data_IF_941662327811
#
_entry.id   IF_941662327811
#
_cell.length_a   1.000
_cell.length_b   1.000
_cell.length_c   1.000
_cell.angle_alpha   90.00
_cell.angle_beta   90.00
_cell.angle_gamma   90.00
#
_symmetry.space_group_name_H-M   'P 1'
#
loop_
_entity.id
_entity.type
_entity.pdbx_description
1 polymer ?
#
# COMPACT_ATOMS: atom_id res chain seq x y z
N UNK A 1 -48.58 54.39 17.62
CA UNK A 1 -48.02 55.91 17.12
C UNK A 1 -46.12 55.81 16.89
N UNK A 2 -46.27 55.83 15.94
CA UNK A 2 -46.40 56.07 14.70
C UNK A 2 -45.18 55.49 13.57
N UNK A 3 -45.08 54.67 12.23
CA UNK A 3 -46.18 55.21 11.10
C UNK A 3 -45.03 56.14 10.21
N UNK A 4 -44.35 56.11 8.95
CA UNK A 4 -44.43 56.51 7.86
C UNK A 4 -43.19 55.29 6.89
N UNK A 5 -43.29 54.83 5.56
CA UNK A 5 -43.66 55.44 4.16
C UNK A 5 -42.21 55.27 4.05
N UNK A 6 -41.77 54.46 2.89
CA UNK A 6 -42.21 54.79 1.74
C UNK A 6 -41.26 55.61 0.99
N UNK A 7 -40.40 55.15 -0.39
CA UNK A 7 -40.63 55.59 -1.75
C UNK A 7 -39.74 54.83 -2.48
N UNK A 8 -40.62 54.20 -3.89
CA UNK A 8 -39.83 53.77 -4.97
C UNK A 8 -40.27 54.75 -5.71
N UNK A 9 -39.35 55.00 -7.28
CA UNK A 9 -39.55 55.00 -8.40
C UNK A 9 -38.62 54.71 -9.45
N UNK A 10 -38.27 54.04 -10.25
CA UNK A 10 -38.90 54.16 -11.50
C UNK A 10 -38.00 54.74 -12.56
N UNK A 11 -37.84 54.54 -14.12
CA UNK A 11 -38.08 53.59 -14.94
C UNK A 11 -36.89 53.60 -15.89
N UNK A 12 -36.55 52.71 -16.86
CA UNK A 12 -37.31 52.12 -18.42
C UNK A 12 -36.59 51.14 -18.96
N UNK A 13 -37.52 50.16 -19.34
CA UNK A 13 -37.36 49.75 -21.34
C UNK A 13 -35.92 49.16 -21.93
N UNK A 14 -35.76 47.82 -22.46
CA UNK A 14 -36.55 47.35 -23.15
C UNK A 14 -36.22 46.02 -23.35
N UNK A 15 -37.52 44.80 -23.02
CA UNK A 15 -38.21 43.93 -24.23
C UNK A 15 -36.82 43.09 -25.15
N UNK A 16 -37.01 41.72 -25.10
CA UNK A 16 -38.09 41.43 -25.94
C UNK A 16 -37.65 39.87 -25.67
N UNK A 17 -38.77 38.69 -25.41
CA UNK A 17 -39.32 37.98 -25.75
C UNK A 17 -38.33 36.43 -25.96
N UNK A 18 -39.32 35.43 -25.82
CA UNK A 18 -40.61 34.69 -25.79
C UNK A 18 -40.56 33.33 -24.93
N UNK A 19 -41.72 33.17 -24.40
CA UNK A 19 -42.73 31.85 -24.27
C UNK A 19 -42.79 30.52 -23.87
N UNK A 20 -42.96 29.96 -23.00
CA UNK A 20 -44.20 29.93 -22.28
C UNK A 20 -44.18 28.51 -21.79
N UNK A 21 -44.11 28.13 -20.84
CA UNK A 21 -45.38 27.53 -19.77
C UNK A 21 -46.16 25.73 -20.31
N UNK A 22 -45.92 25.11 -19.53
CA UNK A 22 -46.92 24.88 -18.65
C UNK A 22 -47.29 23.40 -18.07
N UNK A 23 -46.61 23.70 -16.49
CA UNK A 23 -47.98 23.33 -15.75
C UNK A 23 -48.70 21.81 -15.87
N UNK A 24 -48.20 20.69 -15.19
CA UNK A 24 -49.41 19.75 -14.06
C UNK A 24 -49.92 18.70 -15.24
N UNK A 25 -50.28 17.45 -14.18
CA UNK A 25 -50.98 16.59 -13.29
C UNK A 25 -50.69 15.49 -13.21
N UNK A 26 -51.28 15.18 -12.03
CA UNK A 26 -51.15 14.18 -11.11
C UNK A 26 -52.19 12.76 -11.60
N UNK A 27 -51.92 11.38 -11.41
CA UNK A 27 -52.87 10.74 -11.61
C UNK A 27 -52.61 9.28 -10.80
N UNK A 28 -53.03 9.32 -10.08
CA UNK A 28 -53.29 7.71 -8.86
C UNK A 28 -53.77 6.42 -10.11
N UNK A 29 -52.88 5.30 -9.99
CA UNK A 29 -53.67 3.97 -9.95
C UNK A 29 -53.04 3.34 -9.61
N UNK A 30 -52.91 2.20 -8.62
CA UNK A 30 -52.61 0.72 -8.17
C UNK A 30 -53.32 -0.65 -9.41
N UNK A 31 -52.54 -1.72 -9.00
CA UNK A 31 -51.99 -2.76 -10.40
C UNK A 31 -53.04 -3.44 -10.56
N UNK A 32 -52.43 -4.21 -12.10
CA UNK A 32 -53.42 -5.86 -11.58
C UNK A 32 -52.18 -6.96 -12.02
N UNK A 33 -52.36 -8.21 -11.75
CA UNK A 33 -51.73 -9.41 -10.77
C UNK A 33 -50.80 -10.11 -12.01
N UNK A 34 -49.97 -10.98 -12.21
CA UNK A 34 -49.32 -11.79 -12.63
C UNK A 34 -49.69 -12.69 -14.22
N UNK A 35 -49.58 -13.12 -14.99
CA UNK A 35 -49.45 -13.81 -16.17
C UNK A 35 -49.86 -13.74 -17.11
N UNK A 36 -49.49 -12.92 -18.22
CA UNK A 36 -49.48 -13.12 -19.79
C UNK A 36 -48.05 -12.57 -19.89
N UNK A 37 -47.44 -13.22 -21.43
CA UNK A 37 -46.56 -12.53 -21.72
C UNK A 37 -44.71 -12.74 -21.16
N UNK A 38 -44.39 -14.15 -21.54
CA UNK A 38 -43.49 -14.59 -21.32
C UNK A 38 -42.84 -14.46 -22.89
N UNK A 39 -42.01 -14.04 -23.16
CA UNK A 39 -40.90 -13.75 -24.59
C UNK A 39 -40.95 -12.35 -25.08
N UNK A 40 -40.75 -11.23 -24.72
CA UNK A 40 -40.05 -10.37 -25.21
C UNK A 40 -39.03 -9.52 -24.49
N UNK A 41 -37.89 -9.87 -24.07
CA UNK A 41 -37.23 -9.00 -22.65
C UNK A 41 -35.38 -9.54 -23.17
N UNK A 42 -35.41 -9.96 -24.21
CA UNK A 42 -33.49 -10.12 -24.79
C UNK A 42 -32.83 -9.36 -25.92
N UNK A 43 -34.09 -7.92 -26.06
CA UNK A 43 -33.38 -7.45 -27.39
C UNK A 43 -33.37 -5.89 -27.33
N UNK A 44 -33.53 -5.56 -25.97
CA UNK A 44 -33.71 -3.87 -26.42
C UNK A 44 -33.11 -3.34 -25.20
N UNK A 45 -31.48 -3.36 -25.23
CA UNK A 45 -30.85 -2.67 -24.25
C UNK A 45 -29.65 -3.03 -25.21
N UNK A 46 -29.31 -2.85 -26.53
CA UNK A 46 -28.35 -2.92 -27.00
C UNK A 46 -28.47 -1.44 -28.76
N UNK A 47 -29.35 -0.67 -28.22
CA UNK A 47 -29.66 0.62 -29.44
C UNK A 47 -29.69 1.87 -28.58
N UNK A 48 -28.73 2.07 -27.39
CA UNK A 48 -28.76 3.40 -27.27
C UNK A 48 -27.47 3.62 -26.56
N UNK A 49 -26.33 3.56 -27.74
CA UNK A 49 -25.17 4.21 -27.58
C UNK A 49 -24.54 4.31 -29.04
N UNK A 50 -25.24 4.21 -30.39
CA UNK A 50 -24.42 4.54 -31.43
C UNK A 50 -24.49 5.37 -31.84
N UNK A 51 -23.95 6.91 -31.53
CA UNK A 51 -23.21 7.95 -32.08
C UNK A 51 -22.35 9.10 -31.35
N UNK A 52 -21.22 7.88 -31.53
CA UNK A 52 -19.37 8.63 -31.30
C UNK A 52 -19.11 7.62 -32.26
N UNK A 53 -18.26 8.21 -32.92
CA UNK A 53 -17.21 7.74 -34.09
C UNK A 53 -15.96 7.09 -33.20
N UNK A 54 -16.13 6.00 -32.63
CA UNK A 54 -15.04 5.09 -31.86
C UNK A 54 -14.69 4.31 -32.56
N UNK A 55 -13.76 4.09 -33.28
CA UNK A 55 -12.96 2.88 -34.21
C UNK A 55 -12.76 2.16 -33.55
N UNK A 56 -13.17 0.77 -33.97
CA UNK A 56 -13.29 -0.48 -32.97
C UNK A 56 -11.64 -0.81 -32.70
N UNK A 57 -10.89 -0.84 -31.69
CA UNK A 57 -9.84 -1.36 -31.79
C UNK A 57 -10.20 -2.24 -30.42
N UNK A 58 -10.43 -3.72 -31.02
CA UNK A 58 -10.46 -4.90 -30.15
C UNK A 58 -8.57 -4.56 -29.42
N UNK A 59 -8.94 -4.12 -28.14
CA UNK A 59 -7.69 -3.96 -27.37
C UNK A 59 -6.63 -4.85 -27.06
N UNK A 60 -5.51 -5.14 -27.69
CA UNK A 60 -4.33 -5.24 -27.60
C UNK A 60 -3.98 -5.05 -26.16
N UNK A 61 -4.28 -5.15 -24.94
CA UNK A 61 -3.60 -5.74 -23.92
C UNK A 61 -2.31 -6.10 -24.13
N UNK A 62 -1.49 -5.06 -24.54
CA UNK A 62 -0.01 -5.63 -24.46
C UNK A 62 0.19 -5.41 -22.47
N UNK A 63 0.29 -6.82 -22.20
CA UNK A 63 0.62 -7.50 -20.93
C UNK A 63 2.51 -7.00 -21.25
N UNK A 64 3.08 -5.59 -20.93
CA UNK A 64 4.26 -5.53 -20.15
C UNK A 64 4.58 -6.25 -19.36
N UNK A 65 5.48 -7.27 -19.24
CA UNK A 65 5.77 -7.77 -18.50
C UNK A 65 7.07 -7.35 -17.99
N UNK A 66 6.91 -7.36 -16.53
CA UNK A 66 7.60 -6.06 -15.71
C UNK A 66 8.83 -7.66 -15.02
N UNK A 67 9.81 -7.35 -15.77
CA UNK A 67 10.92 -7.83 -15.41
C UNK A 67 11.77 -7.47 -14.22
N UNK A 68 11.50 -8.74 -13.16
CA UNK A 68 11.93 -8.38 -11.82
C UNK A 68 13.20 -8.81 -11.45
N UNK A 69 14.46 -8.35 -10.75
CA UNK A 69 15.45 -8.40 -10.07
C UNK A 69 15.51 -8.31 -8.72
N UNK A 70 15.81 -9.66 -8.37
CA UNK A 70 15.70 -10.01 -6.24
C UNK A 70 17.26 -9.82 -6.27
N UNK A 71 17.67 -8.66 -5.58
CA UNK A 71 18.45 -9.21 -4.51
C UNK A 71 18.53 -8.97 -3.35
N UNK A 72 19.14 -10.29 -2.77
CA UNK A 72 19.05 -10.53 -1.66
C UNK A 72 18.41 -12.28 -1.66
N UNK A 73 19.09 -12.82 -2.94
CA UNK A 73 17.77 -13.80 -3.89
C UNK A 73 17.81 -14.94 -3.02
N UNK A 74 19.09 -15.14 -2.07
CA UNK A 74 19.45 -16.79 -1.30
C UNK A 74 18.49 -16.38 0.40
N UNK A 75 18.07 -15.14 0.61
CA UNK A 75 17.35 -14.81 2.32
C UNK A 75 16.16 -15.30 1.65
N UNK A 76 15.56 -15.82 3.31
CA UNK A 76 14.33 -16.53 3.17
C UNK A 76 13.49 -15.29 2.37
N UNK A 77 12.93 -14.14 2.22
CA UNK A 77 12.61 -13.31 1.65
C UNK A 77 12.44 -13.41 0.28
N UNK A 78 13.69 -13.30 0.18
CA UNK A 78 14.09 -13.60 -1.31
C UNK A 78 13.69 -14.75 -2.35
N UNK A 79 13.64 -15.91 -1.21
CA UNK A 79 13.41 -16.94 -2.12
C UNK A 79 11.80 -17.05 -2.36
N UNK A 80 11.23 -16.37 -1.47
CA UNK A 80 9.39 -16.62 -1.69
C UNK A 80 9.64 -15.36 -2.24
N UNK A 81 10.04 -14.25 -2.49
CA UNK A 81 9.73 -13.28 -3.51
C UNK A 81 10.10 -13.87 -5.35
N UNK A 82 11.20 -14.79 -4.96
CA UNK A 82 11.24 -15.12 -6.29
C UNK A 82 9.39 -15.94 -6.82
N UNK A 83 9.69 -17.34 -6.22
CA UNK A 83 8.52 -17.84 -6.40
C UNK A 83 6.72 -16.64 -6.43
N UNK A 84 7.22 -15.81 -5.61
CA UNK A 84 5.75 -14.87 -5.81
C UNK A 84 5.49 -14.27 -7.27
N UNK A 85 7.07 -13.86 -7.61
CA UNK A 85 6.78 -13.17 -8.68
C UNK A 85 6.83 -13.70 -9.94
N UNK A 86 7.35 -15.01 -10.17
CA UNK A 86 7.09 -15.81 -10.92
C UNK A 86 5.94 -16.69 -11.16
N UNK A 87 5.21 -16.48 -9.94
CA UNK A 87 3.72 -17.20 -10.07
C UNK A 87 2.36 -15.70 -10.19
N UNK A 88 3.32 -14.95 -10.44
CA UNK A 88 2.14 -13.77 -10.69
C UNK A 88 2.42 -13.10 -12.19
N UNK A 89 0.76 -13.09 -12.34
CA UNK A 89 0.44 -12.42 -13.50
C UNK A 89 1.11 -11.32 -14.55
N UNK A 90 1.88 -10.97 -15.59
CA UNK A 90 2.65 -9.72 -15.82
C UNK A 90 3.61 -9.81 -14.95
N UNK A 91 4.95 -10.41 -14.40
CA UNK A 91 5.92 -10.59 -14.27
C UNK A 91 6.63 -11.59 -14.54
N UNK A 92 7.82 -11.10 -14.94
CA UNK A 92 8.97 -12.18 -14.74
C UNK A 92 9.84 -12.35 -14.12
N UNK A 93 10.89 -13.20 -13.25
CA UNK A 93 12.16 -13.09 -12.56
C UNK A 93 13.05 -12.81 -14.07
N UNK A 94 13.86 -11.97 -13.71
CA UNK A 94 14.79 -11.88 -15.04
C UNK A 94 16.02 -11.54 -14.12
N UNK A 95 16.21 -11.82 -13.15
CA UNK A 95 18.04 -12.06 -12.53
C UNK A 95 17.53 -12.13 -11.32
N UNK A 96 18.68 -13.30 -10.14
CA UNK A 96 18.08 -13.23 -8.71
C UNK A 96 20.36 -13.08 -8.61
N UNK A 97 19.95 -12.20 -7.00
CA UNK A 97 21.70 -11.55 -7.38
C UNK A 97 21.75 -12.12 -5.41
N UNK A 98 22.97 -12.30 -5.30
CA UNK A 98 23.19 -12.80 -4.31
C UNK A 98 24.38 -13.01 -4.39
N UNK A 99 25.29 -12.85 -2.94
CA UNK A 99 26.87 -13.50 -2.59
C UNK A 99 27.16 -14.98 -2.44
N UNK A 100 25.93 -15.85 -2.06
CA UNK A 100 25.81 -17.16 -1.68
C UNK A 100 24.99 -17.90 -3.12
N UNK A 101 25.29 -19.33 -2.84
CA UNK A 101 24.46 -20.29 -4.10
C UNK A 101 24.67 -19.65 -5.44
N UNK A 102 25.92 -18.87 -5.76
CA UNK A 102 25.98 -18.89 -6.69
C UNK A 102 25.99 -19.64 -8.11
N UNK A 103 26.22 -19.64 -9.30
CA UNK A 103 25.45 -20.51 -10.08
C UNK A 103 24.26 -21.87 -9.97
N UNK A 104 23.66 -21.84 -9.18
CA UNK A 104 22.39 -22.53 -8.48
C UNK A 104 21.64 -21.67 -9.19
N UNK A 105 20.42 -22.30 -9.72
CA UNK A 105 18.96 -21.94 -10.44
C UNK A 105 18.14 -21.14 -9.07
N UNK A 106 17.44 -20.64 -9.39
CA UNK A 106 16.87 -19.60 -8.71
C UNK A 106 15.46 -20.19 -8.38
N UNK A 107 14.73 -20.47 -9.36
CA UNK A 107 13.46 -22.01 -8.92
C UNK A 107 13.86 -23.13 -7.96
N UNK A 108 15.11 -24.21 -8.28
CA UNK A 108 15.58 -24.66 -7.32
C UNK A 108 15.72 -24.25 -6.03
N UNK A 109 16.93 -22.77 -6.06
CA UNK A 109 16.46 -22.74 -4.35
C UNK A 109 15.49 -21.79 -3.98
N UNK A 110 14.61 -21.68 -4.29
CA UNK A 110 12.93 -21.53 -3.86
C UNK A 110 11.93 -21.93 -3.26
N UNK A 111 12.60 -23.88 -3.88
CA UNK A 111 11.97 -24.96 -3.79
C UNK A 111 10.98 -24.52 -4.75
N UNK A 112 10.49 -24.22 -6.14
CA UNK A 112 10.31 -24.47 -6.89
C UNK A 112 9.97 -26.19 -7.74
N UNK A 113 9.40 -26.43 -8.32
CA UNK A 113 8.98 -28.19 -8.69
C UNK A 113 10.21 -27.71 -9.96
N UNK A 114 9.75 -26.79 -10.90
CA UNK A 114 10.36 -26.65 -12.50
C UNK A 114 11.75 -25.26 -12.03
N UNK A 115 12.94 -25.83 -12.82
CA UNK A 115 13.76 -24.62 -13.04
C UNK A 115 13.54 -23.78 -13.25
N UNK A 116 13.85 -22.32 -13.20
CA UNK A 116 13.61 -21.24 -13.92
C UNK A 116 14.45 -20.75 -14.60
N UNK A 117 15.53 -21.29 -14.68
CA UNK A 117 17.10 -21.61 -15.70
C UNK A 117 17.68 -20.05 -15.47
N UNK A 118 17.47 -19.93 -13.72
CA UNK A 118 18.30 -18.66 -13.94
C UNK A 118 18.90 -18.52 -12.55
N UNK A 119 20.26 -18.44 -13.11
CA UNK A 119 21.63 -18.59 -12.49
C UNK A 119 21.61 -17.76 -10.92
N UNK A 120 21.69 -17.85 -10.06
CA UNK A 120 22.11 -16.82 -9.36
C UNK A 120 23.72 -16.30 -9.20
N UNK A 121 23.68 -14.91 -9.60
CA UNK A 121 24.79 -14.68 -9.69
C UNK A 121 25.30 -13.42 -8.65
N UNK A 122 26.41 -12.52 -8.53
CA UNK A 122 27.07 -11.68 -7.94
C UNK A 122 27.73 -10.31 -8.64
N UNK A 123 27.15 -10.45 -9.92
CA UNK A 123 27.02 -8.96 -10.71
C UNK A 123 26.14 -8.53 -11.32
N UNK A 124 25.37 -7.86 -10.10
CA UNK A 124 24.46 -6.60 -10.80
C UNK A 124 24.40 -5.75 -11.94
N UNK A 125 25.02 -5.19 -12.37
CA UNK A 125 25.71 -4.53 -13.58
C UNK A 125 25.62 -5.28 -14.77
N UNK A 126 26.23 -6.56 -14.84
CA UNK A 126 25.91 -7.49 -15.75
C UNK A 126 24.26 -7.64 -15.96
N UNK A 127 23.35 -8.01 -14.96
CA UNK A 127 22.05 -8.44 -15.28
C UNK A 127 20.99 -7.18 -15.51
N UNK A 128 21.14 -5.98 -14.99
CA UNK A 128 20.73 -4.98 -15.46
C UNK A 128 21.04 -4.89 -16.61
N UNK A 129 22.50 -4.30 -17.32
CA UNK A 129 22.72 -4.32 -18.37
C UNK A 129 21.86 -5.19 -19.53
N UNK A 130 21.48 -6.42 -19.42
CA UNK A 130 20.96 -7.12 -20.56
C UNK A 130 19.07 -6.97 -20.47
N UNK A 131 18.80 -6.65 -19.38
CA UNK A 131 17.59 -6.16 -19.54
C UNK A 131 17.54 -4.60 -19.80
N UNK A 132 17.95 -3.63 -19.80
CA UNK A 132 18.32 -2.32 -20.31
C UNK A 132 18.42 -2.55 -21.84
N UNK A 133 18.99 -3.79 -22.19
CA UNK A 133 19.17 -4.05 -24.02
C UNK A 133 17.13 -4.16 -24.85
N UNK A 134 16.48 -4.70 -23.28
CA UNK A 134 14.78 -5.22 -23.89
C UNK A 134 14.19 -3.52 -23.63
N UNK A 135 13.20 -3.97 -24.49
CA UNK A 135 12.15 -3.06 -24.46
C UNK A 135 11.03 -3.10 -23.20
N UNK A 136 11.07 -4.15 -22.26
CA UNK A 136 10.52 -4.45 -21.08
C UNK A 136 10.88 -3.51 -19.73
N UNK A 137 9.93 -3.37 -19.19
CA UNK A 137 9.97 -2.74 -18.02
C UNK A 137 10.56 -3.25 -16.94
N UNK A 138 11.47 -2.86 -16.33
CA UNK A 138 12.51 -3.63 -14.98
C UNK A 138 12.41 -2.94 -14.18
N UNK A 139 12.49 -4.10 -12.76
CA UNK A 139 12.06 -3.29 -11.60
C UNK A 139 13.10 -4.31 -10.94
N UNK A 140 13.84 -3.45 -10.10
CA UNK A 140 14.75 -4.19 -9.26
C UNK A 140 14.39 -4.28 -7.96
N UNK A 141 14.23 -5.72 -7.26
CA UNK A 141 13.86 -5.50 -5.66
C UNK A 141 14.80 -5.87 -4.97
N UNK A 142 15.15 -5.27 -3.54
CA UNK A 142 16.33 -5.19 -2.81
C UNK A 142 16.18 -5.36 -1.41
N UNK A 143 16.71 -6.69 -1.22
CA UNK A 143 16.54 -7.17 0.37
C UNK A 143 17.75 -7.06 0.87
N UNK A 144 19.23 -6.31 0.58
CA UNK A 144 20.31 -6.14 0.95
C UNK A 144 20.80 -6.00 2.19
N UNK A 145 21.04 -5.50 2.87
CA UNK A 145 22.42 -4.79 3.62
C UNK A 145 21.73 -3.23 3.76
N UNK A 146 21.62 -2.64 5.07
CA UNK A 146 21.90 -1.15 4.70
C UNK A 146 22.20 -0.47 4.41
N UNK A 147 23.90 -1.08 4.05
CA UNK A 147 25.06 -0.18 3.40
C UNK A 147 25.03 0.04 2.04
N UNK A 148 24.26 -1.21 1.04
CA UNK A 148 24.63 -1.12 -0.04
C UNK A 148 23.52 -0.53 -0.65
N UNK A 149 22.56 0.04 -0.33
CA UNK A 149 21.20 0.01 -0.75
C UNK A 149 21.19 1.23 -1.60
N UNK A 150 22.37 1.98 -1.13
CA UNK A 150 22.19 3.35 -1.93
C UNK A 150 23.04 3.36 -3.42
N UNK A 151 23.95 2.56 -3.27
CA UNK A 151 24.89 1.85 -4.90
C UNK A 151 23.57 1.32 -5.69
N UNK A 152 23.10 -0.27 -4.49
CA UNK A 152 22.29 -0.64 -5.47
C UNK A 152 21.47 0.00 -6.61
N UNK A 153 20.55 0.87 -5.81
CA UNK A 153 19.29 1.97 -5.93
C UNK A 153 20.06 3.09 -7.74
N UNK A 154 21.46 3.44 -6.63
CA UNK A 154 21.87 4.07 -8.03
C UNK A 154 22.34 3.59 -9.21
N UNK A 155 22.67 1.97 -8.98
CA UNK A 155 23.07 1.21 -10.39
C UNK A 155 21.73 0.97 -11.13
N UNK A 156 20.62 0.62 -10.71
CA UNK A 156 19.47 0.32 -10.97
C UNK A 156 18.76 1.61 -11.85
N UNK A 157 18.95 2.94 -11.07
CA UNK A 157 18.42 4.13 -11.85
C UNK A 157 19.67 4.36 -13.40
N UNK A 158 20.62 4.33 -13.36
CA UNK A 158 21.67 4.22 -14.25
C UNK A 158 21.75 3.33 -15.45
N UNK A 159 20.17 2.29 -15.25
CA UNK A 159 20.12 1.59 -16.42
C UNK A 159 18.99 1.49 -16.80
N UNK A 160 18.05 2.50 -16.01
CA UNK A 160 16.69 2.96 -16.70
C UNK A 160 15.57 1.94 -15.72
N UNK A 161 15.83 1.70 -14.67
CA UNK A 161 15.22 0.28 -13.81
C UNK A 161 14.29 1.39 -11.88
N UNK A 162 13.05 0.77 -12.01
CA UNK A 162 12.73 1.31 -10.97
C UNK A 162 13.18 0.23 -9.95
N UNK A 163 12.93 0.92 -8.52
CA UNK A 163 13.39 -0.02 -7.13
C UNK A 163 12.08 -0.06 -6.42
N UNK A 164 12.28 -1.45 -5.75
CA UNK A 164 11.60 -1.11 -4.40
C UNK A 164 12.57 -2.10 -3.43
N UNK A 165 12.92 -1.46 -2.06
CA UNK A 165 14.20 -1.45 -1.74
C UNK A 165 13.10 -2.11 0.08
N UNK A 166 13.40 -3.02 0.61
CA UNK A 166 12.40 -4.02 1.76
C UNK A 166 14.07 -4.24 2.58
N UNK A 167 14.76 -3.04 3.24
CA UNK A 167 15.41 -3.20 3.95
C UNK A 167 15.16 -3.15 5.87
N UNK A 168 14.58 -3.86 6.48
CA UNK A 168 14.63 -3.19 8.07
C UNK A 168 15.64 -2.20 8.30
N UNK A 169 15.76 -1.23 9.07
CA UNK A 169 16.64 -0.70 9.88
C UNK A 169 17.47 0.35 8.80
N UNK A 170 16.96 0.60 8.18
CA UNK A 170 17.60 1.75 6.55
C UNK A 170 17.34 3.43 7.54
N UNK A 171 18.48 3.87 7.54
CA UNK A 171 18.72 5.04 8.24
C UNK A 171 17.75 5.65 7.11
N UNK A 172 16.79 7.26 7.85
CA UNK A 172 16.22 8.13 7.60
C UNK A 172 16.86 8.92 6.60
N UNK A 173 18.38 9.51 7.04
CA UNK A 173 19.44 10.27 6.59
C UNK A 173 19.62 9.55 5.16
N UNK A 174 20.01 8.18 4.64
CA UNK A 174 19.93 7.41 3.64
C UNK A 174 18.84 7.25 2.95
N UNK A 175 17.48 7.36 3.15
CA UNK A 175 16.15 7.35 2.50
C UNK A 175 16.06 8.82 1.81
N UNK A 176 16.70 10.07 2.56
CA UNK A 176 16.48 11.48 2.23
C UNK A 176 17.33 11.56 0.89
N UNK A 177 18.89 10.88 1.34
CA UNK A 177 19.91 11.43 0.14
C UNK A 177 19.36 9.95 -1.10
N UNK A 178 18.67 9.06 -0.93
CA UNK A 178 17.94 8.43 -1.96
C UNK A 178 16.52 9.14 -2.44
N UNK A 179 16.19 9.84 -1.63
CA UNK A 179 14.96 10.87 -2.38
C UNK A 179 15.43 11.91 -3.01
N UNK A 180 16.45 12.96 -2.73
CA UNK A 180 17.43 13.66 -4.20
C UNK A 180 18.07 13.12 -4.83
N UNK A 181 18.35 12.24 -4.96
CA UNK A 181 18.66 11.12 -6.01
C UNK A 181 17.57 11.07 -7.26
N UNK A 182 16.85 10.30 -6.67
CA UNK A 182 15.61 9.17 -7.01
C UNK A 182 14.75 10.84 -8.15
N UNK A 183 14.96 12.07 -7.74
CA UNK A 183 14.19 12.91 -8.23
C UNK A 183 14.81 13.89 -9.34
N UNK A 184 16.29 13.69 -9.01
CA UNK A 184 17.18 14.48 -10.35
C UNK A 184 17.01 13.38 -11.29
N UNK A 185 17.26 12.06 -11.00
CA UNK A 185 17.52 11.17 -11.70
C UNK A 185 15.80 10.83 -12.97
N UNK A 186 14.86 11.34 -12.18
CA UNK A 186 13.48 11.22 -12.98
C UNK A 186 13.37 9.60 -12.23
N UNK A 187 13.47 8.74 -11.78
CA UNK A 187 13.24 7.73 -11.08
C UNK A 187 12.36 6.89 -10.06
N UNK A 188 11.85 6.07 -10.62
CA UNK A 188 11.11 5.32 -9.69
C UNK A 188 11.34 4.48 -8.26
N UNK A 189 11.69 4.70 -7.08
CA UNK A 189 11.26 4.12 -5.95
C UNK A 189 10.52 3.95 -5.10
N UNK A 190 10.61 2.89 -4.13
CA UNK A 190 9.69 2.33 -3.13
C UNK A 190 10.54 2.43 -1.57
N UNK A 191 10.88 3.00 -0.91
CA UNK A 191 11.35 2.67 -0.03
C UNK A 191 10.13 2.17 1.42
N UNK A 192 9.80 0.35 1.60
CA UNK A 192 8.90 0.20 1.96
C UNK A 192 9.66 -0.55 3.69
N UNK A 193 9.31 0.16 4.98
CA UNK A 193 9.34 -0.19 5.97
C UNK A 193 8.98 -1.72 6.35
N UNK A 194 7.70 -1.99 5.91
CA UNK A 194 6.60 -2.78 5.59
C UNK A 194 6.34 -3.30 4.96
N UNK A 195 6.45 -4.29 3.90
CA UNK A 195 5.45 -4.86 2.41
C UNK A 195 4.25 -5.87 2.96
N UNK A 196 3.78 -5.57 4.66
CA UNK A 196 2.73 -6.32 5.04
C UNK A 196 1.23 -5.46 4.99
N UNK A 197 0.44 -5.96 3.85
CA UNK A 197 -0.35 -4.99 3.74
C UNK A 197 -1.54 -5.39 5.04
N UNK A 198 -1.72 -6.51 5.78
CA UNK A 198 -2.59 -6.58 7.30
C UNK A 198 -1.63 -5.41 8.20
N UNK A 199 -0.39 -5.63 7.89
CA UNK A 199 -0.07 -4.38 9.34
C UNK A 199 -0.19 -2.60 9.00
N UNK A 200 -0.04 -2.44 7.38
CA UNK A 200 -0.61 -1.28 6.95
C UNK A 200 -1.93 -1.07 7.33
N UNK A 201 -3.03 -1.63 7.26
CA UNK A 201 -4.17 -1.36 7.10
C UNK A 201 -4.43 -1.54 8.65
N UNK A 202 -3.73 -2.14 9.35
CA UNK A 202 -3.92 -2.31 11.17
C UNK A 202 -3.22 -0.78 11.56
N UNK A 203 -2.20 -0.23 10.96
CA UNK A 203 -1.64 1.44 11.18
C UNK A 203 -2.93 2.16 10.99
N UNK A 204 -3.25 2.15 9.48
CA UNK A 204 -4.19 3.04 9.25
C UNK A 204 -5.57 3.43 9.96
N UNK A 205 -6.06 1.95 10.51
CA UNK A 205 -7.20 2.05 11.56
C UNK A 205 -6.73 2.57 12.64
N UNK A 206 -5.78 1.96 13.14
CA UNK A 206 -5.66 2.47 14.50
C UNK A 206 -5.41 4.06 14.76
N UNK A 207 -4.46 4.81 13.70
CA UNK A 207 -4.90 6.16 13.31
C UNK A 207 -6.25 6.59 13.54
N UNK A 208 -6.89 6.27 12.65
CA UNK A 208 -8.42 6.70 12.17
C UNK A 208 -9.14 6.26 13.94
N UNK A 209 -9.00 5.40 14.32
CA UNK A 209 -9.71 5.01 16.04
C UNK A 209 -9.24 6.00 17.23
N UNK A 210 -7.84 5.91 16.75
CA UNK A 210 -7.19 7.46 17.72
C UNK A 210 -7.69 8.40 17.69
N UNK A 211 -8.52 8.55 16.74
CA UNK A 211 -9.06 10.39 17.16
C UNK A 211 -10.70 10.33 18.08
N UNK A 212 -10.74 9.25 18.46
CA UNK A 212 -12.22 8.41 19.18
C UNK A 212 -12.06 8.37 20.27
N UNK A 213 -10.88 7.77 20.83
CA UNK A 213 -10.64 7.19 21.73
C UNK A 213 -9.58 7.87 22.74
N UNK A 214 -9.54 7.58 24.16
CA UNK A 214 -8.84 8.42 25.17
C UNK A 214 -7.71 7.32 25.28
N UNK A 215 -7.76 6.51 25.25
CA UNK A 215 -7.05 4.84 26.16
C UNK A 215 -6.93 3.92 25.19
N UNK A 216 -5.19 3.78 24.96
CA UNK A 216 -4.52 2.62 24.19
C UNK A 216 -3.44 2.25 24.60
N UNK A 217 -3.69 0.99 25.08
CA UNK A 217 -2.39 0.04 24.59
C UNK A 217 -2.04 -0.89 23.48
N UNK A 218 -0.57 -1.01 23.33
CA UNK A 218 -0.08 -1.89 22.53
C UNK A 218 0.33 -3.36 23.31
N UNK A 219 0.17 -4.52 22.31
CA UNK A 219 0.23 -5.69 23.00
C UNK A 219 1.22 -6.59 21.65
N UNK A 220 2.42 -6.86 21.81
CA UNK A 220 2.71 -7.57 20.82
C UNK A 220 3.35 -8.86 21.38
N UNK A 221 3.36 -9.97 20.59
CA UNK A 221 4.55 -11.73 20.68
C UNK A 221 5.32 -11.70 19.76
N UNK A 222 6.29 -11.89 20.33
CA UNK A 222 7.39 -12.72 19.12
C UNK A 222 7.82 -14.36 19.32
N UNK A 223 8.45 -14.96 18.55
CA UNK A 223 9.05 -16.15 19.36
C UNK A 223 10.13 -16.29 19.84
N UNK A 224 11.08 -14.95 19.54
CA UNK A 224 12.77 -14.93 19.95
C UNK A 224 12.64 -13.09 20.91
N UNK A 225 13.65 -13.19 21.62
CA UNK A 225 13.48 -11.53 22.37
C UNK A 225 14.18 -10.65 20.78
N UNK A 226 14.42 -10.46 19.58
CA UNK A 226 15.14 -9.69 19.20
C UNK A 226 14.66 -8.12 19.32
N UNK A 227 15.27 -7.24 19.72
CA UNK A 227 14.82 -5.95 19.90
C UNK A 227 13.35 -5.56 19.88
N UNK A 228 13.16 -5.73 21.29
CA UNK A 228 11.88 -5.22 22.08
C UNK A 228 11.93 -4.03 22.73
N UNK A 229 10.92 -2.95 22.14
CA UNK A 229 9.75 -3.48 21.58
C UNK A 229 9.94 -3.44 19.95
N UNK A 230 9.66 -4.21 19.28
CA UNK A 230 9.43 -4.26 18.01
C UNK A 230 9.57 -3.21 16.83
N UNK A 231 10.39 -2.72 15.91
CA UNK A 231 10.08 -1.99 15.00
C UNK A 231 8.86 -1.19 15.00
N UNK A 232 7.99 -2.69 14.45
CA UNK A 232 6.02 -2.05 14.27
C UNK A 232 5.42 -1.65 15.54
N UNK A 233 5.79 -1.90 16.62
CA UNK A 233 5.22 -1.49 17.94
C UNK A 233 5.40 -0.11 18.17
N UNK A 234 6.95 0.53 17.87
CA UNK A 234 7.37 2.08 17.34
C UNK A 234 6.99 2.75 16.55
N UNK A 235 6.73 1.85 15.73
CA UNK A 235 6.03 2.82 14.57
C UNK A 235 4.97 3.28 14.79
N UNK A 236 3.90 1.89 14.92
CA UNK A 236 2.55 2.01 15.57
C UNK A 236 2.28 3.75 16.38
N UNK A 237 2.84 3.21 17.66
CA UNK A 237 3.16 4.28 18.59
C UNK A 237 3.29 5.66 18.27
N UNK A 238 4.41 5.54 17.45
CA UNK A 238 4.68 7.36 16.64
C UNK A 238 3.68 7.55 15.83
N UNK A 239 2.94 7.23 14.82
CA UNK A 239 1.85 7.24 14.19
C UNK A 239 0.76 7.46 14.61
N UNK A 240 0.62 7.24 16.18
CA UNK A 240 -0.57 7.72 16.91
C UNK A 240 -0.19 8.62 17.92
N UNK A 241 0.81 9.55 18.05
CA UNK A 241 1.59 10.15 18.46
C UNK A 241 1.35 11.68 18.08
N UNK A 242 1.61 12.62 18.71
CA UNK A 242 1.22 14.07 17.85
C UNK A 242 0.62 14.47 17.70
N UNK A 243 -0.81 13.64 17.83
CA UNK A 243 -2.17 14.00 17.07
C UNK A 243 -3.25 15.28 18.00
N UNK A 244 -2.56 15.73 18.78
CA UNK A 244 -3.18 15.75 19.74
C UNK A 244 -3.58 15.55 21.06
N UNK A 245 -3.71 14.71 21.30
CA UNK A 245 -4.44 13.50 22.39
C UNK A 245 -3.31 12.70 23.04
N UNK A 246 -3.44 13.14 24.80
CA UNK A 246 -2.97 12.41 25.46
C UNK A 246 -4.22 10.93 26.10
N UNK A 247 -3.33 9.90 25.75
CA UNK A 247 -3.67 9.10 25.94
C UNK A 247 -3.40 8.29 27.38
N UNK A 248 -4.49 7.83 28.22
CA UNK A 248 -4.53 7.02 29.09
C UNK A 248 -4.26 7.80 30.29
N UNK A 249 -4.84 9.16 30.32
CA UNK A 249 -4.61 10.00 31.56
C UNK A 249 -5.03 9.64 32.85
N UNK A 250 -5.97 8.69 33.13
CA UNK A 250 -6.26 8.42 34.51
C UNK A 250 -4.91 7.57 34.99
N UNK A 251 -4.46 7.34 34.16
CA UNK A 251 -3.25 6.23 34.77
C UNK A 251 -2.33 6.82 35.57
N UNK A 252 -2.93 6.29 37.27
CA UNK A 252 -2.02 7.38 38.13
C UNK A 252 -0.70 6.67 38.48
N UNK A 253 -0.35 5.17 37.47
CA UNK A 253 0.88 4.38 38.44
C UNK A 253 1.34 4.21 37.04
N UNK A 254 2.19 5.47 36.45
CA UNK A 254 3.35 5.63 35.22
C UNK A 254 4.06 4.79 35.46
N UNK A 255 4.94 4.69 36.30
CA UNK A 255 6.20 3.96 36.66
C UNK A 255 6.38 2.62 37.07
N UNK A 256 5.30 1.87 37.64
CA UNK A 256 5.04 0.56 36.95
C UNK A 256 5.68 -0.36 36.10
N UNK A 257 6.76 -1.09 36.33
CA UNK A 257 7.73 -2.06 35.30
C UNK A 257 6.65 -2.75 34.66
N UNK A 258 5.29 -3.66 35.68
CA UNK A 258 4.70 -4.20 35.17
C UNK A 258 3.61 -3.75 33.85
N UNK A 259 3.78 -2.75 33.43
CA UNK A 259 2.37 -1.89 32.94
C UNK A 259 3.25 -1.55 31.29
N UNK A 260 4.70 -2.19 31.03
CA UNK A 260 4.82 -2.16 29.75
C UNK A 260 5.59 -0.48 29.53
N UNK A 261 5.98 -0.69 28.60
CA UNK A 261 6.78 0.31 27.80
C UNK A 261 6.06 1.71 27.45
N UNK A 262 6.03 2.77 27.73
CA UNK A 262 5.45 4.14 27.47
C UNK A 262 6.73 4.51 25.85
N UNK A 263 6.21 4.96 24.66
CA UNK A 263 6.40 5.15 23.40
C UNK A 263 5.89 6.40 23.21
N UNK A 264 6.83 7.51 22.68
CA UNK A 264 5.97 8.65 22.51
C UNK A 264 5.73 9.59 23.62
N UNK A 265 5.42 10.50 24.06
CA UNK A 265 4.79 11.83 24.69
C UNK A 265 3.32 11.71 24.70
N UNK A 266 2.79 10.97 24.42
CA UNK A 266 1.74 11.11 24.46
C UNK A 266 0.96 10.12 25.29
N UNK A 267 1.61 9.07 26.16
CA UNK A 267 1.59 7.86 27.05
C UNK A 267 0.87 6.88 26.33
N UNK A 268 0.85 6.50 25.05
CA UNK A 268 1.32 5.20 24.89
C UNK A 268 1.83 4.05 25.00
N UNK A 269 1.32 2.93 25.87
CA UNK A 269 2.27 1.93 26.34
C UNK A 269 1.83 0.53 25.49
N UNK A 270 3.73 -0.05 25.70
CA UNK A 270 3.68 -1.24 25.23
C UNK A 270 4.23 -2.04 25.65
N UNK A 271 3.37 -3.36 25.25
CA UNK A 271 3.63 -4.73 26.06
C UNK A 271 3.88 -5.54 25.57
N UNK A 272 5.36 -6.38 25.42
CA UNK A 272 5.84 -7.15 24.60
C UNK A 272 6.40 -8.48 25.45
N UNK A 273 5.66 -9.70 24.99
CA UNK A 273 5.47 -10.99 25.02
C UNK A 273 6.37 -11.50 24.53
N UNK A 274 7.03 -12.17 25.01
CA UNK A 274 8.47 -13.53 24.06
C UNK A 274 8.25 -14.77 25.35
N UNK A 275 7.25 -15.79 24.28
CA UNK A 275 7.72 -17.36 24.04
C UNK A 275 7.98 -18.01 22.79
N UNK A 276 8.74 -18.76 23.28
CA UNK A 276 8.79 -19.82 21.86
C UNK A 276 7.73 -20.39 21.39
N UNK A 277 6.94 -20.60 20.32
CA UNK A 277 6.00 -20.95 19.42
C UNK A 277 4.53 -19.73 19.17
N UNK A 278 4.94 -18.93 19.95
CA UNK A 278 4.23 -17.46 19.89
C UNK A 278 4.45 -17.20 18.38
N UNK A 279 2.73 -17.03 17.81
CA UNK A 279 3.21 -15.91 16.48
C UNK A 279 4.04 -14.77 16.49
N UNK A 280 4.91 -13.64 15.18
CA UNK A 280 4.80 -13.08 15.53
C UNK A 280 3.67 -11.76 15.39
N UNK A 281 2.54 -11.39 16.65
CA UNK A 281 1.39 -10.81 16.36
C UNK A 281 1.58 -9.29 16.70
N UNK A 282 0.82 -8.71 16.53
CA UNK A 282 0.61 -7.41 17.42
C UNK A 282 -0.35 -7.08 17.89
N UNK A 283 -1.56 -6.84 18.66
CA UNK A 283 -2.70 -6.20 18.61
C UNK A 283 -2.68 -4.71 19.56
N UNK A 284 -3.63 -3.76 18.80
CA UNK A 284 -4.11 -2.40 19.55
C UNK A 284 -5.03 -2.36 19.63
N UNK A 285 -5.69 -2.04 21.00
CA UNK A 285 -7.01 -1.87 22.27
C UNK A 285 -7.08 -0.63 22.30
N UNK A 286 -7.89 -0.43 21.86
CA UNK A 286 -8.34 0.82 22.20
C UNK A 286 -9.53 0.35 23.38
N UNK A 287 -10.07 1.87 24.25
CA UNK A 287 -11.11 1.67 24.95
C UNK A 287 -12.07 2.93 24.94
N UNK A 288 -13.08 2.79 25.70
CA UNK A 288 -14.46 3.90 25.75
C UNK A 288 -15.11 3.06 26.67
N UNK A 289 -15.97 4.60 27.75
CA UNK A 289 -17.19 3.86 28.18
C UNK A 289 -17.81 3.05 27.74
N UNK A 290 -18.09 1.46 27.86
CA UNK A 290 -18.91 0.47 27.61
C UNK A 290 -18.52 -0.18 26.30
N UNK A 291 -17.15 -0.12 26.03
CA UNK A 291 -16.91 -0.88 25.13
C UNK A 291 -15.11 -0.45 24.98
N UNK A 292 -15.27 -1.91 23.97
CA UNK A 292 -13.34 -2.33 23.65
C UNK A 292 -13.31 -2.33 22.23
N UNK A 293 -12.19 -2.08 21.48
CA UNK A 293 -12.08 -1.63 20.00
C UNK A 293 -10.63 -2.25 19.98
N UNK A 294 -10.65 -3.50 19.36
CA UNK A 294 -9.71 -4.34 19.23
C UNK A 294 -8.61 -4.50 18.14
N UNK A 295 -8.00 -4.30 17.71
CA UNK A 295 -7.24 -4.34 16.11
C UNK A 295 -5.89 -5.59 16.09
N UNK A 296 -6.12 -6.30 15.62
CA UNK A 296 -4.97 -7.16 15.66
C UNK A 296 -4.89 -7.98 14.25
N UNK A 297 -3.49 -8.25 14.07
CA UNK A 297 -2.63 -8.84 12.94
C UNK A 297 -1.72 -9.97 13.33
N UNK A 298 -1.52 -11.14 13.12
CA UNK A 298 -0.58 -12.26 13.06
C UNK A 298 -0.21 -12.66 12.06
N UNK A 299 1.29 -12.63 11.99
CA UNK A 299 1.98 -13.17 11.22
C UNK A 299 2.18 -14.62 11.08
N UNK A 300 1.93 -15.36 10.31
CA UNK A 300 2.09 -17.13 10.31
C UNK A 300 3.36 -17.42 9.45
N UNK A 301 3.83 -16.62 8.21
CA UNK A 301 5.13 -16.87 7.84
C UNK A 301 5.42 -15.36 6.91
N UNK A 302 6.73 -15.17 6.53
CA UNK A 302 6.97 -14.25 5.52
C UNK A 302 6.07 -14.29 4.27
N UNK A 303 5.20 -15.41 3.67
CA UNK A 303 4.52 -15.31 2.26
C UNK A 303 3.14 -14.02 2.50
N UNK A 304 2.92 -13.88 3.92
CA UNK A 304 2.43 -12.74 3.77
C UNK A 304 2.87 -11.16 3.61
N UNK A 305 4.15 -10.92 3.44
CA UNK A 305 4.61 -10.06 2.67
C UNK A 305 4.48 -9.74 0.77
N UNK A 306 3.99 -11.33 0.52
CA UNK A 306 4.17 -11.19 -0.99
C UNK A 306 3.52 -10.32 -1.73
N UNK A 307 1.96 -10.73 -1.51
CA UNK A 307 1.18 -9.32 -1.94
C UNK A 307 1.23 -7.99 -2.23
N UNK A 308 1.75 -7.23 -0.58
CA UNK A 308 2.26 -5.75 -0.96
C UNK A 308 3.52 -5.96 -1.46
N UNK A 309 4.43 -6.97 -1.57
CA UNK A 309 5.36 -6.77 -3.01
C UNK A 309 5.27 -7.30 -3.86
N UNK A 310 4.23 -7.19 -4.71
CA UNK A 310 3.86 -7.48 -6.00
C UNK A 310 2.52 -5.95 -6.30
N UNK A 311 2.09 -5.59 -5.11
CA UNK A 311 1.42 -4.23 -5.22
C UNK A 311 2.66 -3.24 -5.34
N UNK A 312 4.04 -3.26 -4.54
CA UNK A 312 5.04 -2.40 -4.79
C UNK A 312 5.30 -2.34 -6.58
N UNK A 313 5.79 -3.50 -6.98
CA UNK A 313 6.40 -3.73 -8.14
C UNK A 313 5.04 -2.68 -8.97
N UNK A 314 3.97 -3.70 -9.35
CA UNK A 314 3.32 -2.80 -10.13
C UNK A 314 2.93 -0.65 -10.22
N UNK A 315 3.08 -0.41 -8.69
CA UNK A 315 3.07 0.65 -8.71
C UNK A 315 4.35 1.73 -9.00
N UNK A 316 5.28 0.98 -8.57
CA UNK A 316 6.59 1.69 -8.74
C UNK A 316 6.94 2.07 -9.69
N UNK A 317 6.49 1.60 -11.03
CA UNK A 317 6.92 1.83 -12.60
C UNK A 317 6.23 3.19 -13.12
N UNK A 318 5.53 3.38 -12.03
CA UNK A 318 4.38 4.82 -12.63
C UNK A 318 5.13 6.16 -11.69
N UNK A 319 6.42 5.47 -11.08
CA UNK A 319 7.05 6.78 -9.98
C UNK A 319 7.94 7.55 -10.93
N UNK A 320 8.41 8.94 -10.71
CA UNK A 320 9.59 9.45 -10.99
C UNK A 320 10.49 10.11 -9.77
N UNK A 321 10.32 9.37 -8.98
CA UNK A 321 10.23 9.99 -7.15
C UNK A 321 10.00 8.82 -6.42
N UNK A 322 11.01 9.05 -5.21
CA UNK A 322 10.84 8.37 -4.07
C UNK A 322 9.81 8.21 -3.35
N UNK A 323 9.14 7.37 -3.21
CA UNK A 323 8.17 7.36 -2.54
C UNK A 323 8.68 6.88 -0.83
N UNK A 324 8.27 6.63 0.61
CA UNK A 324 8.57 5.95 1.67
C UNK A 324 7.32 5.73 2.17
N UNK A 325 7.12 4.08 2.60
CA UNK A 325 5.85 3.93 2.57
C UNK A 325 5.40 3.48 1.89
N UNK A 326 4.53 1.62 2.09
CA UNK A 326 3.50 1.21 1.43
C UNK A 326 2.24 1.83 1.11
N UNK A 327 1.98 2.28 2.89
CA UNK A 327 0.80 3.12 2.62
C UNK A 327 0.05 4.37 1.95
N UNK A 328 0.99 4.83 1.41
CA UNK A 328 0.87 5.81 0.12
C UNK A 328 0.21 5.03 -0.91
N UNK A 329 -0.12 3.95 -1.13
CA UNK A 329 -0.78 3.37 -2.62
C UNK A 329 -1.45 2.02 -2.23
N UNK A 330 -2.01 2.18 -0.89
CA UNK A 330 -3.53 1.38 -0.17
C UNK A 330 -4.39 2.51 -0.50
#
# INVERSE_FOLDING_TARGET
MATLCHSAHTRTFGKIGRRNAAKVLCSTQMPPSQSTIKVLWVMTLWMFFSNSTATSSEGKIWWYIEKVVIIGATKEIGRTAIAAVSKARGMELAGAIDSQCIGLDAGEISGMEEALEIPVLNDLTMVLGSIAQTRATGVVVDFSEPSTVYDNVKQAAAFGLNSVVYVPKIELDTVTELSAFCEKASMGCLVAPTLSIGSVLLQQAAIQASFHYNNVEIVESRPNSSDLPSQDAIQIANNITDLGQIYNREDMDSNNPARGQILGEDGVRVHSMVLPGLASSTSINFSGPGEIYTLRHDVTNVQCLMPGLILAIRKVIRLKNLIYGLEKFL
#
